data_IF_391532918588
#
_entry.id   IF_391532918588
#
_cell.length_a   1.000
_cell.length_b   1.000
_cell.length_c   1.000
_cell.angle_alpha   90.00
_cell.angle_beta   90.00
_cell.angle_gamma   90.00
#
_symmetry.space_group_name_H-M   'P 1'
#
loop_
_entity.id
_entity.type
_entity.pdbx_description
1 polymer ?
#
# COMPACT_ATOMS: atom_id res chain seq x y z
N UNK A 1 38.74 7.30 28.62
CA UNK A 1 39.75 6.75 29.50
C UNK A 1 41.08 5.97 28.53
N UNK A 2 41.08 4.78 27.84
CA UNK A 2 41.93 3.86 26.76
C UNK A 2 42.97 5.36 25.84
N UNK A 3 42.10 6.52 25.34
CA UNK A 3 43.15 7.41 24.74
C UNK A 3 43.58 8.26 25.72
N UNK A 4 43.71 8.70 26.77
CA UNK A 4 44.38 9.14 28.06
C UNK A 4 45.57 8.52 28.62
N UNK A 5 45.20 7.10 28.41
CA UNK A 5 46.32 5.71 29.15
C UNK A 5 47.34 6.60 27.79
N UNK A 6 46.89 6.04 26.35
CA UNK A 6 48.14 5.88 25.34
C UNK A 6 49.01 7.52 25.79
N UNK A 7 48.69 8.57 25.67
CA UNK A 7 48.90 9.87 25.37
C UNK A 7 49.95 10.01 26.81
N UNK A 8 49.29 9.29 27.85
CA UNK A 8 50.04 9.15 29.24
C UNK A 8 51.77 8.21 28.70
N UNK A 9 51.46 7.38 28.01
CA UNK A 9 52.31 6.07 27.45
C UNK A 9 53.36 6.91 26.72
N UNK A 10 52.63 7.63 25.83
CA UNK A 10 53.53 8.53 24.55
C UNK A 10 54.36 10.02 25.25
N UNK A 11 54.33 10.09 26.75
CA UNK A 11 54.70 10.97 27.45
C UNK A 11 54.66 12.50 26.45
N UNK A 12 53.31 13.00 26.35
CA UNK A 12 52.74 13.80 25.71
C UNK A 12 52.61 14.88 26.98
N UNK A 13 53.17 16.06 27.19
CA UNK A 13 52.74 17.19 27.73
C UNK A 13 51.35 18.03 27.70
N UNK A 14 50.48 18.01 28.23
CA UNK A 14 49.46 18.77 28.60
C UNK A 14 49.51 20.38 27.56
N UNK A 15 49.08 20.31 26.18
CA UNK A 15 49.36 21.45 25.80
C UNK A 15 50.18 21.72 24.50
N UNK A 16 50.74 20.24 24.65
CA UNK A 16 51.66 20.16 22.99
C UNK A 16 50.62 19.25 21.79
N UNK A 17 51.27 19.98 20.82
CA UNK A 17 50.60 20.06 19.80
C UNK A 17 50.92 18.59 19.25
N UNK A 18 50.60 17.39 18.76
CA UNK A 18 50.26 16.29 18.85
C UNK A 18 50.47 16.00 16.87
N UNK A 19 51.64 16.30 16.48
CA UNK A 19 51.63 15.82 14.91
C UNK A 19 52.38 14.31 15.10
N UNK A 20 51.04 13.18 14.92
CA UNK A 20 51.43 12.20 15.13
C UNK A 20 51.25 11.71 13.58
N UNK A 21 51.62 11.17 12.85
CA UNK A 21 50.82 10.38 11.61
C UNK A 21 49.92 9.70 12.23
N UNK A 22 50.19 8.85 12.94
CA UNK A 22 48.71 7.30 13.28
C UNK A 22 47.77 8.23 13.76
N UNK A 23 47.53 9.08 14.70
CA UNK A 23 46.72 9.94 15.12
C UNK A 23 45.97 10.95 13.90
N UNK A 24 46.31 11.09 13.30
CA UNK A 24 46.22 11.79 12.01
C UNK A 24 45.16 11.13 11.46
N UNK A 25 46.00 9.74 10.87
CA UNK A 25 45.47 8.77 10.22
C UNK A 25 43.92 8.22 10.80
N UNK A 26 44.38 8.25 11.93
CA UNK A 26 42.97 7.27 13.11
C UNK A 26 41.74 8.54 13.26
N UNK A 27 42.07 9.68 12.99
CA UNK A 27 41.32 10.77 12.79
C UNK A 27 40.50 10.83 11.14
N UNK A 28 41.19 11.02 10.71
CA UNK A 28 40.44 10.91 9.33
C UNK A 28 39.68 9.45 8.64
N UNK A 29 40.16 8.34 9.44
CA UNK A 29 39.28 7.15 9.29
C UNK A 29 37.78 7.50 10.28
N UNK A 30 38.44 7.76 11.34
CA UNK A 30 37.24 7.89 12.09
C UNK A 30 36.21 9.22 11.55
N UNK A 31 36.53 10.35 10.48
CA UNK A 31 35.96 11.42 9.77
C UNK A 31 34.67 10.39 8.40
N UNK A 32 35.59 9.63 8.07
CA UNK A 32 35.25 9.17 7.01
C UNK A 32 34.40 7.90 6.77
N UNK A 33 34.32 7.82 8.34
CA UNK A 33 33.34 6.20 8.61
C UNK A 33 31.93 7.21 9.28
N UNK A 34 31.91 8.39 9.43
CA UNK A 34 31.02 9.28 10.19
C UNK A 34 30.58 9.73 8.86
N UNK A 35 31.55 10.20 7.71
CA UNK A 35 30.77 10.81 6.40
C UNK A 35 29.29 10.05 6.10
N UNK A 36 30.81 8.53 5.95
CA UNK A 36 29.94 7.45 5.14
C UNK A 36 28.45 6.81 6.06
N UNK A 37 28.72 6.70 6.96
CA UNK A 37 26.93 6.92 7.59
C UNK A 37 25.94 7.63 7.11
N UNK A 38 26.58 9.15 7.46
CA UNK A 38 25.85 10.55 7.22
C UNK A 38 25.15 10.20 6.05
N UNK A 39 26.21 9.96 4.84
CA UNK A 39 25.55 9.94 3.63
C UNK A 39 24.85 8.81 3.02
N UNK A 40 24.68 7.47 3.88
CA UNK A 40 24.16 6.74 3.74
C UNK A 40 22.59 7.10 4.22
N UNK A 41 22.51 7.41 5.61
CA UNK A 41 21.33 7.98 6.05
C UNK A 41 20.50 9.23 5.00
N UNK A 42 21.30 10.13 4.61
CA UNK A 42 20.85 11.28 3.75
C UNK A 42 20.39 10.26 2.22
N UNK A 43 21.24 9.09 1.73
CA UNK A 43 20.55 8.76 0.70
C UNK A 43 19.24 7.71 1.19
N UNK A 44 19.03 7.04 1.88
CA UNK A 44 17.97 6.61 2.25
C UNK A 44 16.47 7.59 2.37
N UNK A 45 16.94 8.86 2.65
CA UNK A 45 16.09 9.60 3.55
C UNK A 45 15.41 9.91 1.85
N UNK A 46 16.47 10.02 0.70
CA UNK A 46 16.17 10.98 -0.08
C UNK A 46 15.41 9.52 -1.20
N UNK A 47 15.79 8.14 -1.35
CA UNK A 47 14.89 7.48 -1.92
C UNK A 47 13.47 7.41 -1.16
N UNK A 48 13.53 7.22 0.28
CA UNK A 48 12.00 7.68 0.29
C UNK A 48 11.33 8.59 0.22
N UNK A 49 11.46 9.65 -0.25
CA UNK A 49 10.99 10.84 -0.58
C UNK A 49 10.66 10.72 -1.82
N UNK A 50 11.44 10.28 -2.58
CA UNK A 50 11.76 10.28 -3.97
C UNK A 50 10.00 9.42 -3.86
N UNK A 51 9.99 8.37 -3.97
CA UNK A 51 8.96 7.28 -3.41
C UNK A 51 7.59 7.38 -3.44
N UNK A 52 7.78 8.34 -2.25
CA UNK A 52 6.23 9.38 -1.25
C UNK A 52 5.98 10.15 -2.87
N UNK A 53 7.25 11.02 -2.82
CA UNK A 53 6.35 11.78 -4.62
C UNK A 53 5.57 11.06 -5.48
N UNK A 54 6.11 10.46 -5.79
CA UNK A 54 5.79 8.92 -7.23
C UNK A 54 4.44 8.82 -6.92
N UNK A 55 4.01 7.94 -5.88
CA UNK A 55 3.14 7.82 -4.93
C UNK A 55 1.77 9.23 -4.91
N UNK A 56 2.61 10.09 -4.62
CA UNK A 56 1.81 11.46 -4.44
C UNK A 56 0.90 11.81 -5.71
N UNK A 57 1.75 12.02 -6.95
CA UNK A 57 1.70 12.24 -7.98
C UNK A 57 0.67 11.91 -8.73
N UNK A 58 0.69 9.88 -8.38
CA UNK A 58 -0.38 8.90 -9.08
C UNK A 58 -1.67 9.33 -8.13
N UNK A 59 -1.89 9.33 -7.16
CA UNK A 59 -3.07 9.76 -5.90
C UNK A 59 -3.52 10.94 -6.37
N UNK A 60 -2.49 11.94 -6.66
CA UNK A 60 -3.38 13.37 -6.86
C UNK A 60 -4.18 13.50 -8.57
N UNK A 61 -3.30 12.74 -9.00
CA UNK A 61 -3.78 12.83 -10.85
C UNK A 61 -5.50 12.12 -10.97
N UNK A 62 -5.19 10.76 -9.94
CA UNK A 62 -6.70 9.78 -9.54
C UNK A 62 -7.81 10.95 -8.84
N UNK A 63 -7.31 11.76 -7.96
CA UNK A 63 -7.95 12.85 -7.52
C UNK A 63 -8.34 13.65 -8.53
N UNK A 64 -7.93 14.24 -9.02
CA UNK A 64 -8.37 15.37 -10.07
C UNK A 64 -9.10 14.74 -10.96
N UNK A 65 -8.72 13.77 -11.67
CA UNK A 65 -9.51 13.11 -12.53
C UNK A 65 -10.94 12.90 -12.41
N UNK A 66 -11.35 12.81 -11.00
CA UNK A 66 -12.81 12.79 -10.19
C UNK A 66 -13.45 13.81 -10.23
N UNK A 67 -12.65 15.03 -9.77
CA UNK A 67 -12.67 16.24 -9.69
C UNK A 67 -13.25 17.31 -10.74
N UNK A 68 -12.21 16.85 -11.90
CA UNK A 68 -12.61 17.23 -13.34
C UNK A 68 -14.07 16.87 -13.82
N UNK A 69 -14.47 15.82 -13.09
CA UNK A 69 -16.07 15.23 -13.37
C UNK A 69 -15.74 13.79 -14.46
N UNK A 70 -14.65 13.51 -14.94
CA UNK A 70 -14.79 12.03 -15.79
C UNK A 70 -15.37 11.01 -14.96
N UNK A 71 -16.43 10.62 -15.91
CA UNK A 71 -16.87 9.56 -15.16
C UNK A 71 -16.26 8.25 -14.80
N UNK A 72 -16.54 8.33 -13.88
CA UNK A 72 -16.17 7.03 -13.06
C UNK A 72 -17.04 5.72 -12.99
N UNK A 73 -18.09 5.18 -14.19
CA UNK A 73 -18.77 4.53 -13.99
C UNK A 73 -18.03 2.72 -14.79
N UNK A 74 -16.99 3.22 -15.51
CA UNK A 74 -16.05 2.28 -15.81
C UNK A 74 -14.99 1.80 -15.04
N UNK A 75 -14.83 3.13 -14.44
CA UNK A 75 -13.74 2.58 -13.35
C UNK A 75 -14.20 1.42 -11.84
N UNK A 76 -15.32 2.29 -11.41
CA UNK A 76 -16.07 1.71 -10.43
C UNK A 76 -16.73 0.21 -10.70
N UNK A 77 -17.11 0.01 -12.44
CA UNK A 77 -17.37 -1.54 -12.70
C UNK A 77 -15.82 -2.31 -12.29
N UNK A 78 -14.80 -2.38 -12.99
CA UNK A 78 -13.28 -3.08 -12.86
C UNK A 78 -13.14 -2.77 -11.44
N UNK A 79 -13.41 -2.24 -10.29
CA UNK A 79 -13.13 -2.31 -9.45
C UNK A 79 -14.14 -3.26 -8.75
N UNK A 80 -15.66 -3.46 -9.16
CA UNK A 80 -16.48 -4.41 -8.64
C UNK A 80 -16.19 -5.26 -9.39
N UNK A 81 -16.07 -5.91 -10.23
CA UNK A 81 -15.88 -7.10 -11.14
C UNK A 81 -14.45 -7.51 -10.66
N UNK A 82 -13.70 -6.97 -10.77
CA UNK A 82 -12.07 -7.48 -9.90
C UNK A 82 -12.12 -7.85 -8.32
N UNK A 83 -12.72 -7.40 -7.29
CA UNK A 83 -13.14 -7.56 -6.56
C UNK A 83 -13.96 -9.07 -6.06
N UNK A 84 -14.67 -9.21 -6.87
CA UNK A 84 -15.60 -10.60 -6.94
C UNK A 84 -14.60 -11.92 -7.36
N UNK A 85 -14.36 -10.87 -8.54
CA UNK A 85 -12.93 -11.96 -9.01
C UNK A 85 -12.31 -12.70 -8.34
N UNK A 86 -11.28 -11.88 -7.78
CA UNK A 86 -10.63 -11.79 -6.26
C UNK A 86 -10.98 -12.47 -5.13
N UNK A 87 -12.57 -12.15 -4.98
CA UNK A 87 -12.91 -13.07 -3.76
C UNK A 87 -13.62 -14.51 -4.52
N UNK A 88 -14.04 -14.88 -5.15
CA UNK A 88 -14.33 -16.16 -6.21
C UNK A 88 -13.04 -17.41 -6.03
N UNK A 89 -11.71 -16.18 -6.35
CA UNK A 89 -10.63 -17.11 -6.34
C UNK A 89 -10.20 -17.56 -4.55
N UNK A 90 -10.76 -16.64 -3.90
CA UNK A 90 -10.55 -17.01 -2.54
C UNK A 90 -10.69 -18.45 -1.90
N UNK A 91 -12.13 -18.42 -2.60
CA UNK A 91 -13.31 -19.45 -1.56
C UNK A 91 -13.47 -20.43 -3.01
N UNK A 92 -13.38 -20.72 -4.03
CA UNK A 92 -14.00 -21.44 -4.78
C UNK A 92 -12.19 -21.49 -6.08
N UNK A 93 -11.47 -22.65 -5.35
CA UNK A 93 -10.57 -22.71 -5.94
C UNK A 93 -10.66 -23.49 -7.32
N UNK A 94 -9.96 -23.25 -7.99
CA UNK A 94 -9.58 -23.44 -9.70
C UNK A 94 -9.90 -25.07 -9.70
N UNK A 95 -9.18 -25.48 -9.45
CA UNK A 95 -8.86 -27.17 -9.43
C UNK A 95 -9.74 -28.19 -8.31
N UNK A 96 -10.13 -27.20 -7.61
CA UNK A 96 -11.27 -28.34 -6.81
C UNK A 96 -12.69 -28.71 -7.43
N UNK A 97 -13.03 -29.59 -7.18
CA UNK A 97 -14.85 -29.76 -8.03
C UNK A 97 -15.88 -28.72 -6.94
N UNK A 98 -16.97 -28.17 -7.65
CA UNK A 98 -17.76 -27.47 -7.35
C UNK A 98 -18.12 -27.65 -5.98
N UNK A 99 -18.67 -28.63 -5.40
CA UNK A 99 -18.80 -29.38 -4.00
C UNK A 99 -18.03 -28.79 -3.31
N UNK A 100 -16.82 -28.77 -3.32
CA UNK A 100 -15.59 -28.25 -2.52
C UNK A 100 -15.64 -26.68 -2.21
N UNK A 101 -15.89 -25.84 -2.85
CA UNK A 101 -16.15 -24.36 -2.95
C UNK A 101 -16.79 -23.84 -1.42
N UNK A 102 -16.02 -23.40 -1.24
CA UNK A 102 -16.81 -22.80 0.26
C UNK A 102 -17.92 -21.51 -0.38
N UNK A 103 -19.36 -21.92 -0.81
CA UNK A 103 -19.90 -21.00 -1.49
C UNK A 103 -20.40 -19.92 -0.21
N UNK A 104 -21.08 -20.65 0.67
CA UNK A 104 -21.76 -20.04 2.40
C UNK A 104 -20.33 -19.14 2.64
N UNK A 105 -19.11 -18.93 2.57
CA UNK A 105 -18.26 -17.73 2.97
C UNK A 105 -17.89 -17.17 1.83
N UNK A 106 -18.36 -17.02 0.70
CA UNK A 106 -18.22 -16.22 -0.90
C UNK A 106 -19.26 -15.33 -0.35
N UNK A 107 -20.83 -15.83 -0.65
CA UNK A 107 -21.64 -15.36 -0.14
C UNK A 107 -21.77 -14.42 1.13
N UNK A 108 -21.28 -14.26 1.94
CA UNK A 108 -21.26 -13.52 3.33
C UNK A 108 -20.43 -12.50 2.78
N UNK A 109 -19.38 -13.03 2.18
CA UNK A 109 -18.63 -12.04 1.81
C UNK A 109 -18.80 -10.77 1.11
N UNK A 110 -19.05 -11.24 -0.42
CA UNK A 110 -19.95 -10.39 -1.57
C UNK A 110 -21.01 -9.62 -0.82
N UNK A 111 -21.77 -10.18 -0.12
CA UNK A 111 -23.21 -9.67 0.56
C UNK A 111 -23.17 -8.49 1.65
N UNK A 112 -21.76 -8.86 2.03
CA UNK A 112 -21.05 -7.53 3.04
C UNK A 112 -20.70 -6.33 2.18
N UNK A 113 -20.16 -6.46 1.04
CA UNK A 113 -20.21 -5.18 0.39
C UNK A 113 -20.95 -5.11 -0.73
N UNK A 114 -21.57 -6.00 -1.14
CA UNK A 114 -22.97 -5.86 -2.00
C UNK A 114 -23.80 -6.70 -2.18
N UNK A 115 -24.64 -5.61 -1.18
CA UNK A 115 -26.02 -6.48 -0.27
C UNK A 115 -27.17 -6.98 -1.53
N UNK A 116 -26.67 -6.24 -2.62
CA UNK A 116 -27.68 -6.80 -3.81
C UNK A 116 -27.63 -7.92 -4.29
N UNK A 117 -26.54 -8.30 -4.41
CA UNK A 117 -25.91 -9.67 -5.67
C UNK A 117 -26.61 -10.80 -5.45
N UNK A 118 -27.02 -11.28 -5.75
CA UNK A 118 -27.69 -12.66 -6.28
C UNK A 118 -26.27 -13.46 -6.30
N UNK A 119 -26.73 -14.62 -5.46
CA UNK A 119 -25.59 -15.64 -5.52
C UNK A 119 -26.42 -16.54 -6.65
N UNK A 120 -25.64 -17.14 -7.42
CA UNK A 120 -26.25 -18.41 -7.91
C UNK A 120 -26.56 -19.66 -6.85
N UNK A 121 -27.96 -20.74 -6.97
CA UNK A 121 -28.69 -21.50 -6.27
C UNK A 121 -27.30 -22.72 -6.17
N UNK A 122 -27.83 -23.83 -5.56
CA UNK A 122 -26.83 -25.00 -5.20
C UNK A 122 -26.71 -25.57 -6.89
N UNK A 123 -27.95 -25.66 -7.24
CA UNK A 123 -28.20 -26.34 -9.10
C UNK A 123 -27.54 -25.39 -9.92
N UNK A 124 -27.43 -24.44 -10.02
CA UNK A 124 -26.79 -23.69 -10.99
C UNK A 124 -25.24 -24.04 -10.62
N UNK A 125 -24.69 -23.60 -9.80
CA UNK A 125 -23.46 -24.26 -9.46
C UNK A 125 -22.44 -25.40 -9.50
N UNK A 126 -23.78 -26.24 -9.40
CA UNK A 126 -23.34 -28.03 -9.61
C UNK A 126 -22.39 -28.65 -10.61
N UNK A 127 -22.21 -27.81 -11.63
CA UNK A 127 -21.56 -28.53 -12.96
C UNK A 127 -20.73 -27.31 -13.46
N UNK A 128 -20.78 -26.26 -12.72
CA UNK A 128 -19.86 -24.84 -13.07
C UNK A 128 -18.26 -25.27 -12.49
N UNK A 129 -17.58 -24.83 -13.57
CA UNK A 129 -16.26 -24.67 -13.59
C UNK A 129 -15.78 -23.20 -13.19
N UNK A 130 -14.62 -22.84 -12.39
CA UNK A 130 -14.59 -21.77 -11.42
C UNK A 130 -14.81 -20.51 -12.92
N UNK A 131 -14.37 -20.38 -13.52
CA UNK A 131 -14.34 -19.38 -14.54
C UNK A 131 -15.46 -19.31 -14.80
N UNK A 132 -16.61 -20.06 -14.53
CA UNK A 132 -18.38 -19.67 -15.19
C UNK A 132 -18.52 -18.94 -14.16
N UNK A 133 -18.15 -19.38 -12.61
CA UNK A 133 -19.17 -18.87 -11.34
C UNK A 133 -18.83 -16.88 -11.52
N UNK A 134 -17.61 -17.62 -11.98
CA UNK A 134 -16.63 -15.68 -11.90
C UNK A 134 -17.72 -14.69 -12.96
N UNK A 135 -17.81 -15.30 -13.77
CA UNK A 135 -18.14 -14.79 -14.81
C UNK A 135 -19.81 -14.70 -14.60
N UNK A 136 -20.12 -15.14 -14.26
CA UNK A 136 -21.86 -15.26 -13.40
C UNK A 136 -21.89 -14.08 -12.60
N UNK A 137 -20.89 -14.12 -11.55
CA UNK A 137 -21.14 -13.29 -10.58
C UNK A 137 -20.74 -12.02 -10.73
N UNK A 138 -19.44 -11.72 -11.74
CA UNK A 138 -19.53 -9.95 -12.85
C UNK A 138 -20.80 -10.00 -13.38
N UNK A 139 -21.11 -10.29 -14.28
CA UNK A 139 -22.62 -10.22 -14.70
C UNK A 139 -23.77 -9.64 -13.82
N UNK A 140 -23.94 -10.45 -12.38
CA UNK A 140 -25.07 -9.94 -11.59
C UNK A 140 -24.32 -9.16 -10.61
N UNK A 141 -23.09 -8.97 -9.99
CA UNK A 141 -22.64 -7.30 -9.86
C UNK A 141 -22.84 -6.26 -10.51
N UNK A 142 -22.81 -6.37 -12.22
CA UNK A 142 -22.68 -5.33 -13.06
C UNK A 142 -24.43 -4.81 -12.50
N UNK A 143 -25.18 -5.78 -12.83
CA UNK A 143 -26.55 -5.89 -12.96
C UNK A 143 -27.42 -5.62 -11.91
N UNK A 144 -26.91 -5.82 -10.63
CA UNK A 144 -27.50 -5.37 -9.07
C UNK A 144 -26.78 -3.76 -9.01
N UNK A 145 -25.36 -3.22 -9.67
CA UNK A 145 -25.60 -1.89 -9.52
C UNK A 145 -26.18 -0.87 -10.66
N UNK A 146 -26.38 -1.60 -12.06
CA UNK A 146 -27.48 -1.12 -12.75
C UNK A 146 -28.79 -1.00 -11.97
N UNK A 147 -29.28 -1.77 -11.59
CA UNK A 147 -30.99 -1.90 -10.72
C UNK A 147 -30.62 -0.38 -9.75
N UNK A 148 -29.39 -0.44 -8.95
CA UNK A 148 -29.34 0.52 -8.51
C UNK A 148 -29.37 1.93 -8.78
N UNK A 149 -28.43 2.14 -9.77
CA UNK A 149 -28.70 3.33 -10.93
C UNK A 149 -29.83 3.82 -11.36
N UNK A 150 -30.98 2.71 -11.22
CA UNK A 150 -32.54 2.75 -12.12
C UNK A 150 -33.29 3.70 -10.99
N UNK A 151 -32.58 3.60 -9.80
CA UNK A 151 -33.37 4.15 -8.61
C UNK A 151 -33.47 5.39 -8.55
N UNK A 152 -32.55 6.05 -9.00
CA UNK A 152 -32.42 7.06 -9.15
C UNK A 152 -33.00 7.73 -9.97
N UNK A 153 -33.85 9.37 -9.88
CA UNK A 153 -34.65 9.70 -10.96
C UNK A 153 -33.66 10.55 -11.99
N UNK A 154 -32.75 10.97 -11.43
CA UNK A 154 -31.53 11.50 -12.33
C UNK A 154 -30.10 10.69 -12.11
N UNK A 155 -29.50 10.39 -13.49
CA UNK A 155 -28.51 9.59 -13.02
C UNK A 155 -27.03 10.25 -12.89
N UNK A 156 -27.23 11.96 -12.86
CA UNK A 156 -26.62 12.81 -12.51
C UNK A 156 -26.05 13.02 -11.11
N UNK A 157 -27.55 12.47 -10.32
CA UNK A 157 -27.23 12.59 -8.92
C UNK A 157 -26.50 11.04 -8.43
N UNK A 158 -26.55 10.27 -8.89
CA UNK A 158 -25.94 8.86 -8.91
C UNK A 158 -24.40 8.87 -9.04
N UNK A 159 -23.87 9.62 -10.02
CA UNK A 159 -22.12 10.04 -11.00
C UNK A 159 -22.09 11.22 -9.29
N UNK A 160 -22.91 12.01 -9.03
CA UNK A 160 -22.22 13.20 -7.96
C UNK A 160 -22.22 12.09 -6.80
N UNK A 161 -22.87 11.60 -6.40
CA UNK A 161 -22.83 10.30 -4.70
C UNK A 161 -21.15 9.81 -5.20
N UNK A 162 -20.95 8.94 -6.61
CA UNK A 162 -20.06 7.91 -6.58
C UNK A 162 -18.85 9.46 -6.40
N UNK A 163 -18.60 10.41 -6.73
CA UNK A 163 -17.71 11.26 -6.73
C UNK A 163 -17.40 11.25 -5.63
N UNK A 164 -18.22 11.94 -4.73
CA UNK A 164 -18.11 12.35 -3.43
C UNK A 164 -17.27 11.06 -2.82
N UNK A 165 -18.20 10.18 -2.67
CA UNK A 165 -17.63 8.63 -2.02
C UNK A 165 -16.08 8.58 -2.39
N UNK A 166 -15.59 8.22 -4.03
CA UNK A 166 -14.45 8.26 -4.31
C UNK A 166 -13.35 8.83 -3.86
N UNK A 167 -14.07 10.45 -3.89
CA UNK A 167 -12.66 11.31 -3.27
C UNK A 167 -12.72 11.18 -1.80
N UNK A 168 -13.59 10.52 -1.20
CA UNK A 168 -13.63 10.73 0.08
C UNK A 168 -12.62 9.03 0.72
N UNK A 169 -13.25 8.14 0.05
CA UNK A 169 -12.26 7.38 0.19
C UNK A 169 -10.68 7.53 -0.54
N UNK A 170 -10.36 7.75 -1.46
CA UNK A 170 -9.23 8.43 -1.84
C UNK A 170 -8.41 9.08 -0.66
N UNK A 171 -9.02 10.07 -0.30
CA UNK A 171 -8.63 10.73 0.93
C UNK A 171 -8.52 9.98 1.73
N UNK A 172 -9.15 8.92 2.48
CA UNK A 172 -8.79 8.76 3.97
C UNK A 172 -7.73 7.41 3.25
N UNK A 173 -8.18 6.76 2.50
CA UNK A 173 -7.01 5.94 2.70
C UNK A 173 -5.40 6.18 1.98
N UNK A 174 -5.04 7.29 1.45
CA UNK A 174 -3.85 8.32 1.38
C UNK A 174 -3.80 8.71 2.31
N UNK A 175 -4.32 9.18 3.51
CA UNK A 175 -3.87 9.59 4.92
C UNK A 175 -3.54 8.38 5.83
N UNK A 176 -4.19 7.45 5.67
CA UNK A 176 -3.82 6.09 6.24
C UNK A 176 -2.32 5.60 5.74
N UNK A 177 -1.87 5.93 4.46
CA UNK A 177 -1.02 5.52 3.36
C UNK A 177 0.09 6.08 4.26
N UNK A 178 0.15 7.44 4.09
CA UNK A 178 1.00 8.42 4.44
C UNK A 178 1.32 8.05 6.11
N UNK A 179 0.46 7.45 7.20
CA UNK A 179 0.98 7.15 7.97
C UNK A 179 1.73 6.18 8.61
N UNK A 180 1.36 5.02 7.81
CA UNK A 180 2.02 3.56 7.29
C UNK A 180 3.02 4.27 7.15
N UNK A 181 3.61 4.93 6.12
CA UNK A 181 5.22 4.79 5.72
C UNK A 181 5.65 5.56 6.75
N UNK A 182 5.55 6.13 7.24
CA UNK A 182 6.13 6.96 8.50
C UNK A 182 6.58 5.92 9.12
N UNK A 183 5.32 5.45 9.75
CA UNK A 183 5.89 4.44 10.79
C UNK A 183 6.87 3.46 10.43
N UNK A 184 6.77 3.28 8.74
CA UNK A 184 7.93 2.16 8.40
C UNK A 184 9.29 2.92 8.53
N UNK A 185 9.16 4.19 7.97
CA UNK A 185 10.66 5.00 8.29
C UNK A 185 11.13 5.00 9.35
N UNK A 186 10.20 5.13 10.26
CA UNK A 186 10.79 5.48 11.69
C UNK A 186 11.48 3.92 12.35
N UNK A 187 11.05 2.38 12.01
CA UNK A 187 10.75 1.53 11.81
C UNK A 187 12.33 0.93 11.34
N UNK A 188 12.70 1.33 10.01
CA UNK A 188 13.75 1.45 9.61
C UNK A 188 15.26 2.23 10.18
N UNK A 189 14.70 3.27 10.29
CA UNK A 189 16.08 3.96 11.36
C UNK A 189 16.19 3.41 12.42
N UNK A 190 15.56 2.34 13.24
CA UNK A 190 15.79 1.96 14.64
C UNK A 190 16.23 0.46 14.52
N UNK A 191 16.13 0.26 13.06
CA UNK A 191 17.07 -1.45 13.09
C UNK A 191 18.39 -1.02 12.29
N UNK A 192 18.68 0.15 11.98
CA UNK A 192 20.05 0.80 11.69
C UNK A 192 20.53 1.02 12.72
N UNK A 193 20.21 1.23 14.09
CA UNK A 193 20.93 1.05 15.32
C UNK A 193 21.09 0.12 15.78
N UNK A 194 20.04 -1.25 15.94
CA UNK A 194 20.10 -2.11 16.54
C UNK A 194 21.34 -3.15 15.72
N UNK A 195 22.05 -2.74 14.44
CA UNK A 195 22.77 -3.42 13.68
C UNK A 195 24.58 -3.23 14.30
N UNK A 196 24.92 -2.34 15.61
CA UNK A 196 26.03 -2.09 16.26
C UNK A 196 26.56 -2.75 17.19
#
# INVERSE_FOLDING_TARGET
ERLMSVFNTLGVEDGEQIEHKMLSSAIEKAQKKIEGNNFGIRKNLLEYDQVMNEQREIIYEERRRVLDGESMRDTIYNMMTEYVENMTDRFAAPDADSEEWDLAGLELTLHGEIPMLKMPDAEEVKDMRQKELKHTLKERAVKAYEEKEAEFPEAEQLREMERVVLLKAIDTRWMDHIDDMDQLRQGIGLQAYGQR
#
